data_IF_543598697630
#
_entry.id   IF_543598697630
#
_cell.length_a   1.000
_cell.length_b   1.000
_cell.length_c   1.000
_cell.angle_alpha   90.00
_cell.angle_beta   90.00
_cell.angle_gamma   90.00
#
_symmetry.space_group_name_H-M   'P 1'
#
loop_
_entity.id
_entity.type
_entity.pdbx_description
1 polymer ?
#
# COMPACT_ATOMS: atom_id res chain seq x y z
N UNK A 1 17.23 13.03 -26.43
CA UNK A 1 16.67 14.27 -25.91
C UNK A 1 15.76 14.76 -26.45
N UNK A 2 15.29 14.18 -27.27
CA UNK A 2 13.84 15.19 -27.84
C UNK A 2 12.39 14.97 -27.51
N UNK A 3 11.95 14.08 -26.88
CA UNK A 3 10.45 13.07 -26.29
C UNK A 3 9.88 14.28 -25.54
N UNK A 4 11.05 14.12 -24.05
CA UNK A 4 10.70 15.07 -22.61
C UNK A 4 10.33 16.15 -23.11
N UNK A 5 10.70 17.08 -24.12
CA UNK A 5 10.85 18.50 -23.95
C UNK A 5 8.93 18.44 -25.12
N UNK A 6 9.03 17.50 -25.75
CA UNK A 6 7.35 17.67 -26.31
C UNK A 6 6.56 17.32 -24.95
N UNK A 7 6.70 16.34 -24.24
CA UNK A 7 5.82 16.45 -23.19
C UNK A 7 5.83 17.57 -22.29
N UNK A 8 6.80 18.01 -22.55
CA UNK A 8 6.85 19.43 -21.39
C UNK A 8 6.16 20.68 -22.21
N UNK A 9 5.67 20.76 -23.32
CA UNK A 9 5.07 21.71 -24.40
C UNK A 9 3.70 21.39 -24.15
N UNK A 10 3.52 20.32 -24.26
CA UNK A 10 2.15 19.94 -24.54
C UNK A 10 1.57 19.57 -22.90
N UNK A 11 1.60 19.66 -22.25
CA UNK A 11 0.70 19.76 -20.79
C UNK A 11 0.26 20.85 -20.71
N UNK A 12 -0.84 21.33 -20.65
CA UNK A 12 -1.54 22.80 -20.06
C UNK A 12 -1.03 22.84 -18.44
N UNK A 13 -0.27 24.09 -18.13
CA UNK A 13 -0.21 24.43 -17.33
C UNK A 13 -1.20 23.99 -15.94
N UNK A 14 -2.31 23.83 -16.10
CA UNK A 14 -3.28 23.11 -15.28
C UNK A 14 -3.18 21.92 -14.99
N UNK A 15 -2.74 20.86 -15.83
CA UNK A 15 -2.17 19.71 -15.40
C UNK A 15 -1.05 19.34 -14.95
N UNK A 16 0.07 20.37 -15.01
CA UNK A 16 1.18 20.63 -14.14
C UNK A 16 0.83 20.83 -12.84
N UNK A 17 0.15 21.87 -12.91
CA UNK A 17 -0.50 22.36 -11.22
C UNK A 17 -0.97 20.91 -10.55
N UNK A 18 -2.46 20.28 -11.38
CA UNK A 18 -2.64 18.87 -10.85
C UNK A 18 -1.82 17.70 -10.48
N UNK A 19 -0.21 17.40 -11.14
CA UNK A 19 0.34 16.94 -10.91
C UNK A 19 1.46 17.29 -9.61
N UNK A 20 1.82 18.37 -9.80
CA UNK A 20 2.15 18.90 -8.20
C UNK A 20 1.57 18.59 -7.08
N UNK A 21 0.44 19.42 -7.19
CA UNK A 21 -0.83 19.07 -6.28
C UNK A 21 -0.62 17.87 -5.32
N UNK A 22 -0.75 16.59 -6.38
CA UNK A 22 -0.88 15.03 -6.16
C UNK A 22 0.10 14.69 -6.09
N UNK A 23 1.39 14.91 -6.17
CA UNK A 23 2.88 14.70 -5.05
C UNK A 23 3.14 15.28 -4.11
N UNK A 24 2.69 16.58 -3.96
CA UNK A 24 2.67 17.36 -2.70
C UNK A 24 1.88 16.84 -1.74
N UNK A 25 0.37 16.35 -2.21
CA UNK A 25 -0.70 15.45 -1.16
C UNK A 25 -0.35 14.08 -0.84
N UNK A 26 0.35 13.88 -1.80
CA UNK A 26 1.04 12.01 -1.53
C UNK A 26 1.74 12.10 -0.46
N UNK A 27 3.03 13.17 -0.93
CA UNK A 27 4.26 13.07 0.22
C UNK A 27 3.81 14.07 1.13
N UNK A 28 3.08 14.76 0.81
CA UNK A 28 2.80 15.50 2.39
C UNK A 28 1.53 14.78 3.29
N UNK A 29 0.74 14.28 2.79
CA UNK A 29 -0.02 13.06 3.11
C UNK A 29 0.44 12.15 3.89
N UNK A 30 1.28 11.37 3.35
CA UNK A 30 2.46 10.29 3.84
C UNK A 30 3.20 10.47 5.11
N UNK A 31 4.40 11.64 4.62
CA UNK A 31 5.02 12.81 5.50
C UNK A 31 3.93 13.20 7.19
N UNK A 32 2.69 13.09 6.81
CA UNK A 32 2.10 14.35 7.87
C UNK A 32 1.41 12.38 8.61
N UNK A 33 0.60 11.99 8.26
CA UNK A 33 0.24 10.73 8.47
C UNK A 33 1.31 10.02 9.28
N UNK A 34 2.84 9.80 8.64
CA UNK A 34 4.11 9.33 9.96
C UNK A 34 4.18 10.10 10.68
N UNK A 35 4.15 11.34 11.04
CA UNK A 35 4.62 12.28 12.18
C UNK A 35 3.24 12.68 13.33
N UNK A 36 2.17 12.45 12.72
CA UNK A 36 1.06 12.56 13.72
C UNK A 36 0.67 11.18 14.61
N UNK A 37 1.10 9.78 13.58
CA UNK A 37 1.01 8.83 14.75
C UNK A 37 2.25 8.58 15.60
N UNK A 38 3.14 9.21 15.49
CA UNK A 38 3.56 9.60 16.58
C UNK A 38 3.73 10.13 17.93
N UNK A 39 2.71 11.44 17.60
CA UNK A 39 2.42 12.47 18.85
C UNK A 39 0.47 12.35 18.82
N UNK A 40 0.11 11.37 18.43
CA UNK A 40 -1.35 11.38 18.74
C UNK A 40 -1.72 9.79 18.58
N UNK A 41 -2.65 9.54 19.55
CA UNK A 41 -3.22 7.59 19.27
C UNK A 41 -3.80 7.78 17.77
N UNK A 42 -3.18 6.77 17.14
CA UNK A 42 -3.90 6.41 15.69
C UNK A 42 -4.95 5.40 15.71
N UNK A 43 -5.48 4.67 15.27
CA UNK A 43 -6.05 3.38 15.07
C UNK A 43 -4.70 2.18 14.80
N UNK A 44 -4.03 2.30 14.14
CA UNK A 44 -2.70 1.65 13.43
C UNK A 44 -1.75 1.81 14.84
N UNK A 45 -1.56 2.90 15.31
CA UNK A 45 -1.01 2.91 16.72
C UNK A 45 -1.84 1.98 18.02
N UNK A 46 -3.04 2.33 18.01
CA UNK A 46 -3.56 1.44 19.11
C UNK A 46 -3.66 -0.45 18.78
N UNK A 47 -3.80 -0.38 17.25
CA UNK A 47 -3.58 -1.91 17.00
C UNK A 47 -2.25 -2.42 16.93
N UNK A 48 -0.90 -1.94 16.80
CA UNK A 48 -0.10 -1.90 16.99
C UNK A 48 0.57 -2.30 18.66
N UNK A 49 -0.13 -1.98 20.24
CA UNK A 49 -0.28 -2.22 21.25
C UNK A 49 -1.20 -3.21 21.18
N UNK A 50 -2.09 -3.59 20.71
CA UNK A 50 -2.97 -5.03 20.60
C UNK A 50 -1.88 -6.24 19.97
N UNK A 51 -0.99 -5.88 19.16
CA UNK A 51 -0.14 -6.47 18.35
C UNK A 51 0.94 -7.31 19.22
N UNK A 52 1.50 -6.26 20.32
CA UNK A 52 2.38 -6.39 21.38
C UNK A 52 2.27 -6.97 22.34
N UNK A 53 0.32 -6.89 22.94
CA UNK A 53 0.27 -7.38 24.00
C UNK A 53 -0.36 -9.02 22.77
N UNK A 54 -0.78 -9.23 21.94
CA UNK A 54 -0.92 -10.49 21.24
C UNK A 54 0.34 -11.08 21.54
N UNK A 55 1.66 -10.65 21.39
CA UNK A 55 2.22 -11.29 21.07
C UNK A 55 3.29 -11.89 22.82
N UNK A 56 2.97 -10.99 23.10
CA UNK A 56 3.27 -11.22 24.82
C UNK A 56 2.26 -12.56 25.25
N UNK A 57 1.03 -12.59 25.32
CA UNK A 57 0.25 -13.27 25.72
C UNK A 57 0.40 -14.79 24.62
N UNK A 58 0.84 -14.71 23.69
CA UNK A 58 1.43 -15.96 22.77
C UNK A 58 2.77 -16.39 23.65
N UNK A 59 3.40 -15.70 24.62
CA UNK A 59 4.28 -16.72 25.71
C UNK A 59 4.21 -17.02 26.76
N UNK A 60 2.63 -17.00 26.76
CA UNK A 60 1.95 -17.60 28.03
C UNK A 60 1.13 -18.85 27.84
N UNK A 61 1.40 -18.98 26.23
CA UNK A 61 -0.37 -20.46 25.67
C UNK A 61 0.92 -21.30 25.43
N UNK A 62 0.71 -22.29 26.07
CA UNK A 62 1.17 -23.70 25.71
C UNK A 62 0.61 -24.27 24.20
N UNK A 63 -0.90 -23.82 23.38
CA UNK A 63 -0.73 -24.48 22.43
C UNK A 63 -1.35 -23.12 21.28
N UNK A 64 -1.10 -22.88 20.50
CA UNK A 64 0.04 -21.10 19.38
C UNK A 64 -1.24 -21.69 18.15
N UNK A 65 -2.32 -22.99 18.26
CA UNK A 65 -2.89 -22.85 16.55
C UNK A 65 -3.92 -21.31 16.45
N UNK A 66 -4.23 -21.11 17.39
CA UNK A 66 -5.11 -20.14 17.54
C UNK A 66 -4.27 -18.61 17.24
N UNK A 67 -2.88 -18.37 17.56
CA UNK A 67 -1.80 -17.36 17.34
C UNK A 67 -1.01 -17.46 15.90
N UNK A 68 -1.02 -18.81 15.32
CA UNK A 68 -0.65 -19.07 13.94
C UNK A 68 -2.53 -19.12 12.93
N UNK A 69 -3.25 -19.54 13.32
CA UNK A 69 -4.54 -18.63 12.73
C UNK A 69 -4.54 -17.04 12.85
N UNK A 70 -4.25 -16.67 13.66
CA UNK A 70 -4.77 -15.02 13.31
C UNK A 70 -3.57 -14.51 12.28
N UNK A 71 -2.10 -14.89 12.49
CA UNK A 71 -0.97 -14.86 11.32
C UNK A 71 -1.42 -14.86 9.98
N UNK A 72 -2.45 -15.86 9.88
CA UNK A 72 -2.75 -16.05 8.52
C UNK A 72 -4.19 -15.34 8.29
N UNK A 73 -4.59 -15.28 8.99
CA UNK A 73 -5.82 -13.83 8.26
C UNK A 73 -5.65 -12.67 8.49
N UNK A 74 -4.40 -12.16 9.35
CA UNK A 74 -3.53 -11.05 8.93
C UNK A 74 -2.86 -10.81 7.67
N UNK A 75 -2.43 -11.57 7.12
CA UNK A 75 -1.82 -12.02 5.85
C UNK A 75 -2.52 -12.01 4.58
N UNK A 76 -3.80 -12.59 5.00
CA UNK A 76 -5.08 -12.60 3.38
C UNK A 76 -5.28 -11.68 3.07
N UNK A 77 -5.87 -10.29 3.91
CA UNK A 77 -5.87 -9.24 2.95
C UNK A 77 -4.87 -8.45 1.88
N UNK A 78 -3.30 -8.54 2.64
CA UNK A 78 -2.22 -7.74 1.66
C UNK A 78 -2.21 -8.98 0.85
N UNK A 79 -2.44 -10.08 0.72
CA UNK A 79 -2.17 -11.04 -0.52
C UNK A 79 -3.65 -11.00 -1.54
N UNK A 80 -4.78 -11.05 -1.02
CA UNK A 80 -5.87 -10.07 -2.16
C UNK A 80 -5.71 -8.76 -2.73
N UNK A 81 -5.15 -8.27 -1.96
CA UNK A 81 -5.12 -6.50 -2.70
C UNK A 81 -3.56 -6.60 -3.61
N UNK A 82 -2.56 -7.69 -3.18
CA UNK A 82 -1.35 -7.41 -4.39
C UNK A 82 -2.08 -8.41 -5.43
N UNK A 83 -3.15 -9.23 -5.25
CA UNK A 83 -3.28 -9.95 -6.65
C UNK A 83 -4.38 -9.37 -7.46
N UNK A 84 -5.32 -8.24 -6.95
CA UNK A 84 -5.91 -6.87 -7.45
C UNK A 84 -5.20 -6.25 -7.86
N UNK A 85 -4.08 -5.69 -7.69
CA UNK A 85 -3.22 -5.20 -7.98
C UNK A 85 -2.19 -5.17 -9.42
N UNK A 86 -2.11 -6.91 -9.98
CA UNK A 86 -1.83 -7.66 -10.57
C UNK A 86 -2.63 -7.22 -11.70
N UNK A 87 -4.17 -7.69 -11.32
CA UNK A 87 -4.69 -7.46 -12.23
C UNK A 87 -5.41 -5.75 -12.98
N UNK A 88 -5.10 -4.96 -12.19
CA UNK A 88 -5.41 -3.46 -12.80
C UNK A 88 -3.85 -3.54 -13.70
N UNK A 89 -2.66 -3.51 -12.80
CA UNK A 89 -1.75 -3.33 -13.58
C UNK A 89 -1.49 -4.19 -15.10
N UNK A 90 -2.24 -5.59 -15.48
CA UNK A 90 -2.28 -5.84 -16.26
C UNK A 90 -3.07 -5.46 -17.44
N UNK A 91 -4.41 -4.65 -17.02
CA UNK A 91 -5.41 -4.06 -17.49
C UNK A 91 -4.86 -2.92 -17.91
N UNK A 92 -4.28 -2.00 -17.38
CA UNK A 92 -3.69 -0.34 -17.59
C UNK A 92 -2.34 -1.06 -18.46
N UNK A 93 -1.45 -2.45 -19.01
CA UNK A 93 -0.81 -2.55 -19.48
C UNK A 93 -1.17 -2.39 -21.00
N UNK A 94 -2.49 -3.25 -21.32
CA UNK A 94 -3.43 -3.74 -22.06
C UNK A 94 -4.20 -2.31 -22.79
N UNK A 95 -5.01 -1.28 -21.90
CA UNK A 95 -4.62 -0.32 -22.62
C UNK A 95 -4.27 0.69 -23.07
N UNK A 96 -2.69 0.63 -22.26
CA UNK A 96 -1.57 1.37 -23.28
C UNK A 96 -1.10 1.04 -24.75
N UNK A 97 -1.28 -0.96 -24.68
CA UNK A 97 -1.13 -1.08 -26.30
C UNK A 97 -1.95 -1.24 -27.08
N UNK A 98 -3.54 -0.82 -26.71
CA UNK A 98 -4.58 -0.56 -27.58
C UNK A 98 -4.75 1.02 -27.75
N UNK A 99 -4.37 2.06 -27.46
CA UNK A 99 -4.23 2.99 -27.57
C UNK A 99 -5.29 3.96 -28.60
N UNK A 100 -5.20 3.73 -30.04
CA UNK A 100 -6.15 3.96 -30.74
C UNK A 100 -7.45 3.59 -30.38
N UNK A 101 -7.84 2.49 -30.40
CA UNK A 101 -9.16 2.34 -29.17
C UNK A 101 -9.35 2.44 -28.52
N UNK A 102 -8.67 2.59 -27.30
CA UNK A 102 -8.96 3.12 -26.35
C UNK A 102 -9.58 4.83 -25.97
N UNK A 103 -8.45 5.23 -26.97
CA UNK A 103 -8.80 6.98 -26.72
C UNK A 103 -9.81 6.66 -27.69
N UNK A 104 -10.23 6.12 -28.60
CA UNK A 104 -11.72 6.95 -29.27
C UNK A 104 -12.74 6.33 -28.18
N UNK A 105 -12.73 4.87 -27.60
CA UNK A 105 -14.44 5.10 -27.32
C UNK A 105 -13.90 6.41 -25.69
N UNK A 106 -12.94 6.54 -24.93
CA UNK A 106 -12.72 7.81 -24.37
C UNK A 106 -13.40 8.77 -24.81
N UNK A 107 -13.24 9.04 -26.24
CA UNK A 107 -13.69 10.72 -26.68
C UNK A 107 -15.52 10.05 -26.74
N UNK A 108 -16.01 9.10 -26.63
CA UNK A 108 -17.22 8.85 -26.73
C UNK A 108 -18.01 9.20 -25.24
N UNK A 109 -17.55 9.51 -24.34
CA UNK A 109 -17.66 9.82 -22.45
C UNK A 109 -17.92 11.62 -22.80
N UNK A 110 -19.17 11.55 -22.62
CA UNK A 110 -19.54 13.26 -22.70
C UNK A 110 -18.77 13.86 -21.55
N UNK A 111 -18.24 13.84 -20.73
CA UNK A 111 -17.53 14.32 -19.76
C UNK A 111 -15.81 13.88 -19.96
N UNK A 112 -15.31 13.35 -20.27
CA UNK A 112 -13.92 13.06 -20.68
C UNK A 112 -13.51 14.28 -21.57
N UNK A 113 -12.77 15.65 -20.93
CA UNK A 113 -11.56 16.34 -21.72
C UNK A 113 -10.76 15.52 -22.91
N UNK A 114 -11.47 16.29 -23.79
CA UNK A 114 -10.92 15.86 -25.41
C UNK A 114 -9.29 16.43 -25.20
N UNK A 115 -8.55 15.12 -24.95
CA UNK A 115 -6.63 15.11 -24.41
C UNK A 115 -6.39 14.57 -25.61
N UNK A 116 -5.05 14.67 -25.95
CA UNK A 116 -4.02 14.36 -27.02
C UNK A 116 -4.07 13.07 -26.20
N UNK A 117 -3.35 12.12 -27.42
CA UNK A 117 -3.74 10.59 -27.03
C UNK A 117 -2.02 10.44 -26.27
N UNK A 118 -0.84 11.60 -26.29
CA UNK A 118 0.20 11.15 -25.27
C UNK A 118 0.15 11.97 -23.41
N UNK A 119 -0.96 12.70 -23.57
CA UNK A 119 -1.59 13.00 -22.06
C UNK A 119 -2.26 11.65 -21.49
N UNK A 120 -3.31 11.12 -22.28
CA UNK A 120 -3.63 10.06 -22.28
C UNK A 120 -2.72 8.95 -21.47
N UNK A 121 -1.81 8.62 -22.42
CA UNK A 121 -0.49 7.63 -21.89
C UNK A 121 -0.24 7.94 -20.82
N UNK A 122 0.29 9.42 -20.48
CA UNK A 122 0.84 9.81 -19.25
C UNK A 122 -0.40 9.33 -18.14
N UNK A 123 -1.48 9.57 -18.53
CA UNK A 123 -2.71 9.46 -17.07
C UNK A 123 -2.12 7.80 -16.81
N UNK A 124 -2.56 7.11 -18.04
CA UNK A 124 -2.28 5.34 -17.63
C UNK A 124 -0.96 5.52 -16.93
N UNK A 125 0.28 5.55 -17.41
CA UNK A 125 1.36 5.53 -16.63
C UNK A 125 1.67 6.07 -15.20
N UNK A 126 1.09 6.89 -14.82
CA UNK A 126 0.86 7.32 -14.06
C UNK A 126 0.12 6.45 -12.39
N UNK A 127 -1.02 6.33 -13.42
CA UNK A 127 -1.67 5.27 -12.82
C UNK A 127 -0.85 3.82 -12.23
N UNK A 128 -0.41 3.36 -13.72
CA UNK A 128 0.41 1.71 -14.01
C UNK A 128 1.70 2.56 -12.71
N UNK A 129 2.34 3.58 -12.87
CA UNK A 129 3.65 3.22 -11.56
C UNK A 129 2.72 3.48 -9.90
N UNK A 130 1.51 3.96 -8.96
CA UNK A 130 1.01 3.67 -8.71
C UNK A 130 0.78 1.97 -8.30
N UNK A 131 0.13 1.66 -8.94
CA UNK A 131 -0.44 0.21 -8.88
C UNK A 131 0.96 -0.74 -8.72
N UNK A 132 1.77 -0.30 -9.71
CA UNK A 132 3.10 -1.13 -9.01
C UNK A 132 3.67 -1.00 -7.37
N UNK A 133 3.42 0.47 -7.46
CA UNK A 133 4.08 0.93 -5.66
C UNK A 133 3.42 0.15 -5.19
N UNK A 134 1.74 0.01 -5.46
CA UNK A 134 0.88 -0.72 -3.96
C UNK A 134 1.44 -2.12 -4.36
N UNK A 135 1.86 -2.90 -5.34
CA UNK A 135 1.80 -3.89 -5.74
C UNK A 135 3.07 -4.84 -4.67
N UNK A 136 3.89 -3.84 -4.68
CA UNK A 136 5.40 -3.45 -4.34
C UNK A 136 4.71 -3.70 -2.34
N UNK A 137 4.27 -2.86 -2.05
CA UNK A 137 4.33 -2.98 -0.49
C UNK A 137 3.26 -3.71 0.24
N UNK A 138 2.26 -4.29 -0.65
CA UNK A 138 1.34 -5.55 -0.29
C UNK A 138 2.60 -6.48 -0.38
N UNK A 139 3.31 -6.77 -0.72
CA UNK A 139 4.13 -8.64 -1.23
C UNK A 139 5.23 -8.28 -0.03
N UNK A 140 5.83 -6.74 0.41
CA UNK A 140 6.72 -6.68 1.18
C UNK A 140 5.72 -7.03 2.95
N UNK A 141 4.31 -6.39 2.86
CA UNK A 141 3.89 -6.53 4.03
C UNK A 141 3.31 -8.01 4.14
N UNK A 142 3.43 -9.10 3.46
CA UNK A 142 3.01 -10.44 3.51
C UNK A 142 4.48 -10.96 4.31
N UNK A 143 5.41 -10.57 3.41
CA UNK A 143 6.95 -11.13 4.05
C UNK A 143 6.88 -10.95 5.43
N UNK A 144 6.65 -9.59 5.74
CA UNK A 144 6.70 -8.96 6.95
C UNK A 144 5.87 -10.24 8.14
N UNK A 145 4.52 -10.37 7.31
CA UNK A 145 3.45 -11.21 8.39
C UNK A 145 3.99 -12.74 8.16
N UNK A 146 4.36 -13.12 7.43
CA UNK A 146 5.63 -14.50 7.29
C UNK A 146 6.71 -14.71 8.26
N UNK A 147 7.46 -13.52 8.16
CA UNK A 147 8.61 -13.66 9.36
C UNK A 147 7.96 -13.43 11.11
N UNK A 148 6.40 -12.57 11.17
CA UNK A 148 6.11 -12.84 12.04
C UNK A 148 5.35 -13.97 12.26
N UNK A 149 4.63 -14.50 11.57
CA UNK A 149 4.20 -16.20 11.40
C UNK A 149 5.34 -17.10 12.30
N UNK A 150 6.66 -16.82 11.97
CA UNK A 150 7.72 -17.25 12.20
C UNK A 150 8.17 -17.72 13.12
N UNK A 151 8.38 -16.12 13.95
CA UNK A 151 8.85 -15.84 14.87
C UNK A 151 7.69 -16.29 15.61
N UNK A 152 6.19 -16.18 15.74
CA UNK A 152 5.22 -17.24 16.76
C UNK A 152 5.55 -18.90 16.58
N UNK A 153 5.85 -19.10 15.33
CA UNK A 153 6.40 -20.82 15.62
C UNK A 153 7.43 -21.20 16.46
N UNK A 154 8.48 -19.99 16.04
CA UNK A 154 10.06 -20.21 16.88
C UNK A 154 10.11 -19.96 18.70
N UNK A 155 8.49 -19.43 18.87
CA UNK A 155 8.48 -19.19 20.19
C UNK A 155 8.93 -20.07 20.98
N UNK A 156 9.28 -20.04 22.52
CA UNK A 156 9.80 -21.21 23.03
C UNK A 156 8.37 -21.62 23.97
N UNK A 157 8.29 -22.45 24.67
CA UNK A 157 7.35 -23.28 25.31
C UNK A 157 6.91 -22.27 26.36
N UNK A 158 5.80 -22.30 26.92
CA UNK A 158 5.34 -21.01 27.62
C UNK A 158 5.97 -21.66 29.65
N UNK A 159 6.68 -22.53 29.70
CA UNK A 159 7.46 -22.92 30.91
C UNK A 159 9.05 -22.72 30.39
N UNK A 160 9.68 -22.75 29.48
CA UNK A 160 10.86 -22.41 29.23
C UNK A 160 11.15 -20.77 29.71
N UNK A 161 10.49 -20.06 29.27
CA UNK A 161 10.44 -18.31 29.57
C UNK A 161 10.60 -18.55 31.75
N UNK A 162 12.05 -17.51 31.78
CA UNK A 162 12.59 -17.86 32.82
C UNK A 162 11.97 -17.15 33.59
N UNK A 163 11.97 -16.09 33.08
CA UNK A 163 11.59 -14.20 33.25
C UNK A 163 10.68 -13.44 32.59
N UNK A 164 9.77 -12.52 33.57
CA UNK A 164 8.69 -12.00 32.49
C UNK A 164 9.79 -11.06 31.94
N UNK A 165 10.87 -10.44 31.62
CA UNK A 165 11.82 -9.96 31.05
C UNK A 165 12.07 -10.20 29.40
N UNK A 166 11.96 -11.87 29.54
CA UNK A 166 12.26 -12.30 28.67
C UNK A 166 11.02 -12.73 27.63
N UNK A 167 9.93 -12.85 27.89
CA UNK A 167 8.34 -12.44 27.59
C UNK A 167 8.02 -11.15 27.26
N UNK A 168 8.37 -9.86 27.99
CA UNK A 168 8.49 -8.51 27.52
C UNK A 168 9.31 -8.57 25.88
N UNK A 169 10.62 -8.87 25.90
CA UNK A 169 11.46 -8.33 24.84
C UNK A 169 11.08 -9.46 23.83
N UNK A 170 10.16 -10.92 23.58
CA UNK A 170 10.02 -11.27 22.53
C UNK A 170 8.33 -10.30 22.00
N UNK A 171 7.55 -10.28 23.08
CA UNK A 171 6.03 -9.58 22.72
C UNK A 171 6.61 -8.07 22.17
N UNK A 172 7.97 -7.16 22.15
CA UNK A 172 8.54 -6.20 21.61
C UNK A 172 8.99 -6.39 20.20
N UNK A 173 9.57 -7.55 20.44
CA UNK A 173 9.89 -8.11 18.69
C UNK A 173 9.52 -8.28 17.67
N UNK A 174 8.58 -9.05 18.45
CA UNK A 174 7.27 -9.79 17.33
C UNK A 174 6.33 -9.34 17.39
N UNK A 175 6.34 -8.02 18.12
CA UNK A 175 4.87 -6.97 17.71
C UNK A 175 5.27 -5.61 17.29
N UNK A 176 6.92 -5.57 17.14
CA UNK A 176 6.85 -4.50 15.83
C UNK A 176 6.99 -5.07 14.38
N UNK A 177 7.60 -6.26 14.18
CA UNK A 177 7.20 -7.36 13.20
C UNK A 177 6.36 -7.20 12.62
N UNK A 178 4.81 -7.70 13.28
CA UNK A 178 3.60 -7.59 13.02
C UNK A 178 3.10 -6.11 12.72
N UNK A 179 3.65 -5.07 13.83
CA UNK A 179 3.72 -3.61 13.73
C UNK A 179 3.57 -3.33 11.95
N UNK A 180 4.92 -3.18 11.61
CA UNK A 180 5.78 -2.83 10.08
C UNK A 180 5.03 -3.82 9.55
N UNK A 181 4.51 -4.95 9.82
CA UNK A 181 3.82 -5.41 7.96
C UNK A 181 2.08 -5.01 7.79
N UNK A 182 1.57 -4.48 9.13
CA UNK A 182 0.67 -3.64 9.44
C UNK A 182 0.64 -2.24 8.74
N UNK A 183 1.78 -1.56 8.81
CA UNK A 183 1.91 -0.40 8.28
C UNK A 183 2.35 -0.39 6.68
N UNK A 184 3.14 -1.34 6.38
CA UNK A 184 3.34 -1.62 5.22
C UNK A 184 2.19 -1.56 4.46
N UNK A 185 0.87 -2.51 4.83
CA UNK A 185 -0.45 -2.72 4.19
C UNK A 185 -0.88 -1.49 4.37
N UNK A 186 -0.96 -0.82 5.05
CA UNK A 186 -0.97 0.74 5.36
C UNK A 186 -0.87 2.12 3.97
N UNK A 187 0.25 1.69 3.97
CA UNK A 187 1.13 2.54 2.62
C UNK A 187 0.68 1.94 1.32
N UNK A 188 0.49 0.52 0.95
CA UNK A 188 -0.45 -0.18 -0.34
C UNK A 188 -2.08 0.71 -0.03
N UNK A 189 -2.90 1.05 0.90
CA UNK A 189 -3.73 1.26 0.79
C UNK A 189 -4.22 2.45 0.86
N UNK A 190 -2.69 3.25 1.10
CA UNK A 190 -2.63 5.15 0.63
C UNK A 190 -2.69 4.98 -1.02
N UNK A 191 -1.80 4.10 -1.48
CA UNK A 191 -1.84 3.83 -2.75
C UNK A 191 -2.67 4.34 -3.74
N UNK A 192 -3.89 2.88 -3.04
CA UNK A 192 -5.22 2.78 -3.67
C UNK A 192 -6.44 4.03 -3.40
N UNK A 193 -5.84 5.03 -2.52
CA UNK A 193 -6.42 5.70 -2.57
C UNK A 193 -6.40 6.98 -3.06
N UNK A 194 -4.76 7.00 -3.80
CA UNK A 194 -4.20 8.39 -4.52
C UNK A 194 -4.17 7.83 -5.84
N UNK A 195 -4.57 6.51 -6.14
CA UNK A 195 -5.04 5.86 -7.30
C UNK A 195 -6.43 6.55 -8.18
N UNK A 196 -7.35 6.40 -6.84
CA UNK A 196 -8.43 6.66 -7.04
C UNK A 196 -8.59 8.71 -7.45
N UNK A 197 -7.85 9.62 -6.64
CA UNK A 197 -7.24 10.63 -7.06
C UNK A 197 -6.79 11.02 -8.12
N UNK A 198 -5.97 10.06 -8.94
CA UNK A 198 -5.67 10.15 -9.82
C UNK A 198 -6.51 9.44 -11.19
N UNK A 199 -7.62 8.54 -10.82
CA UNK A 199 -8.78 8.87 -11.96
C UNK A 199 -9.61 9.90 -12.34
N UNK A 200 -9.88 10.55 -11.61
CA UNK A 200 -10.56 11.73 -11.72
C UNK A 200 -9.76 12.87 -12.44
N UNK A 201 -8.38 12.62 -12.69
CA UNK A 201 -7.87 13.35 -13.67
C UNK A 201 -8.14 12.94 -15.15
N UNK A 202 -8.66 11.98 -15.97
CA UNK A 202 -9.50 11.77 -16.56
C UNK A 202 -10.53 12.40 -17.22
N UNK A 203 -11.35 13.33 -15.86
CA UNK A 203 -12.08 13.81 -16.60
C UNK A 203 -11.91 15.37 -16.59
N UNK A 204 -11.38 15.57 -15.89
CA UNK A 204 -10.62 17.30 -15.82
C UNK A 204 -9.36 17.58 -14.95
N UNK A 205 -8.60 18.26 -15.51
CA UNK A 205 -7.31 18.48 -14.15
C UNK A 205 -7.75 18.86 -13.14
#
# INVERSE_FOLDING_TARGET
>A
MGPLLGVLQVLPLADWAALALFFTAWVGYATWARRRAAHKPSILATTNRWRRLWMLQTTHRENRIVDSAVAQSLAASPSFFASTSILIIGGLLAALGATEKTTELVRELPFAARTSALVFDLKLVLLLAIFIHAFFRFTWSIRQYSFGAIMVGAAPDARLYATDGQREAFADRAGRVMGLAAETFNDGLRAYYMAFAAVSWFFSP
#
